data_IF_615319719751
#
_entry.id   IF_615319719751
#
_cell.length_a   1.000
_cell.length_b   1.000
_cell.length_c   1.000
_cell.angle_alpha   90.00
_cell.angle_beta   90.00
_cell.angle_gamma   90.00
#
_symmetry.space_group_name_H-M   'P 1'
#
loop_
_entity.id
_entity.type
_entity.pdbx_description
1 polymer ?
#
# COMPACT_ATOMS: atom_id res chain seq x y z
N UNK A 1 -8.48 24.61 20.45
CA UNK A 1 -7.80 23.88 21.61
C UNK A 1 -7.14 22.63 20.92
N UNK A 2 -6.16 22.28 21.46
CA UNK A 2 -5.44 21.12 20.73
C UNK A 2 -6.54 19.82 20.99
N UNK A 3 -6.92 18.83 20.13
CA UNK A 3 -7.49 17.75 19.85
C UNK A 3 -7.14 16.90 21.41
N UNK A 4 -7.77 16.30 22.15
CA UNK A 4 -7.89 15.37 22.74
C UNK A 4 -6.97 14.16 22.41
N UNK A 5 -5.74 13.90 23.09
CA UNK A 5 -5.64 12.51 22.74
C UNK A 5 -6.49 11.61 22.97
N UNK A 6 -7.32 10.45 22.02
CA UNK A 6 -8.05 9.31 21.70
C UNK A 6 -8.01 8.57 22.47
N UNK A 7 -8.77 8.35 23.12
CA UNK A 7 -8.92 6.78 24.31
C UNK A 7 -8.19 5.20 23.22
N UNK A 8 -7.72 4.41 23.88
CA UNK A 8 -7.25 3.39 23.48
C UNK A 8 -8.90 2.82 22.76
N UNK A 9 -9.89 2.42 23.83
CA UNK A 9 -11.02 2.17 23.14
C UNK A 9 -11.51 2.65 22.03
N UNK A 10 -11.72 4.49 21.61
CA UNK A 10 -12.06 4.84 20.67
C UNK A 10 -11.44 4.35 19.65
N UNK A 11 -10.64 4.10 19.42
CA UNK A 11 -9.40 3.87 18.45
C UNK A 11 -9.46 2.07 18.18
N UNK A 12 -10.07 1.65 18.91
CA UNK A 12 -10.09 0.10 18.31
C UNK A 12 -11.70 0.27 18.29
N UNK A 13 -12.70 1.29 18.46
CA UNK A 13 -13.69 1.18 18.18
C UNK A 13 -14.14 1.74 16.22
N UNK A 14 -13.13 3.04 16.50
CA UNK A 14 -12.98 3.29 14.82
C UNK A 14 -12.57 2.03 14.24
N UNK A 15 -11.49 1.27 14.40
CA UNK A 15 -10.95 -0.38 13.57
C UNK A 15 -12.28 -0.98 13.58
N UNK A 16 -12.90 -1.28 14.39
CA UNK A 16 -13.65 -2.56 13.98
C UNK A 16 -14.78 -1.84 12.73
N UNK A 17 -15.28 -0.26 13.17
CA UNK A 17 -16.08 0.25 12.20
C UNK A 17 -15.71 0.58 10.72
N UNK A 18 -14.11 0.57 10.78
CA UNK A 18 -13.71 0.52 9.48
C UNK A 18 -13.48 -0.67 8.56
N UNK A 19 -13.53 -2.09 9.53
CA UNK A 19 -13.71 -3.25 9.41
C UNK A 19 -14.95 -3.44 8.37
N UNK A 20 -16.11 -3.23 9.65
CA UNK A 20 -17.00 -3.59 9.39
C UNK A 20 -17.62 -3.26 7.61
N UNK A 21 -17.71 -1.72 7.31
CA UNK A 21 -17.93 -0.97 6.11
C UNK A 21 -16.64 -1.43 4.97
N UNK A 22 -15.77 -2.04 5.67
CA UNK A 22 -14.74 -2.51 4.47
C UNK A 22 -15.43 -3.96 3.75
N UNK A 23 -15.58 -4.93 4.80
CA UNK A 23 -16.35 -6.01 3.96
C UNK A 23 -17.52 -6.24 3.67
N UNK A 24 -18.28 -5.33 4.05
CA UNK A 24 -19.60 -4.58 3.39
C UNK A 24 -19.61 -3.63 2.40
N UNK A 25 -18.77 -2.97 2.17
CA UNK A 25 -18.69 -2.18 0.75
C UNK A 25 -19.01 -2.98 -0.47
N UNK A 26 -20.10 -2.14 -1.22
CA UNK A 26 -20.97 -2.88 -2.62
C UNK A 26 -20.66 -1.74 -3.58
N UNK A 27 -20.45 -2.04 -4.65
CA UNK A 27 -21.04 -0.95 -5.90
C UNK A 27 -21.94 -1.09 -6.22
N UNK A 28 -23.12 -0.57 -5.96
CA UNK A 28 -24.72 -0.85 -6.31
C UNK A 28 -24.96 -0.32 -7.59
N UNK A 29 -24.20 0.48 -8.03
CA UNK A 29 -24.41 1.47 -8.57
C UNK A 29 -23.67 0.36 -10.00
N UNK A 30 -22.94 0.07 -10.32
CA UNK A 30 -22.40 -0.52 -11.46
C UNK A 30 -21.56 0.61 -11.89
N UNK A 31 -21.42 1.71 -11.07
CA UNK A 31 -20.45 3.17 -12.04
C UNK A 31 -19.11 2.54 -12.15
N UNK A 32 -18.65 1.84 -11.14
CA UNK A 32 -16.75 1.47 -11.19
C UNK A 32 -16.77 0.04 -11.52
N UNK A 33 -17.29 -0.52 -12.20
CA UNK A 33 -17.12 -1.80 -12.97
C UNK A 33 -15.84 -1.89 -14.07
N UNK A 34 -15.36 -2.83 -13.95
CA UNK A 34 -14.17 -2.71 -15.00
C UNK A 34 -14.46 -3.53 -15.84
N UNK A 35 -14.68 -2.77 -17.37
CA UNK A 35 -14.81 -3.69 -18.23
C UNK A 35 -13.45 -3.63 -19.41
N UNK A 36 -13.55 -5.69 -19.72
CA UNK A 36 -12.33 -5.76 -20.46
C UNK A 36 -12.31 -5.92 -21.24
N UNK A 37 -11.13 -5.91 -22.32
CA UNK A 37 -11.79 -6.19 -23.89
C UNK A 37 -12.02 -7.59 -24.00
N UNK A 38 -11.49 -8.93 -23.17
CA UNK A 38 -11.99 -10.07 -23.50
C UNK A 38 -13.66 -10.64 -22.68
N UNK A 39 -14.04 -9.43 -22.36
CA UNK A 39 -15.48 -9.53 -22.37
C UNK A 39 -15.86 -9.83 -20.50
N UNK A 40 -14.50 -10.01 -19.67
CA UNK A 40 -14.39 -9.77 -18.36
C UNK A 40 -14.97 -8.50 -17.46
N UNK A 41 -15.77 -8.45 -16.54
CA UNK A 41 -16.33 -7.28 -15.95
C UNK A 41 -15.76 -7.73 -14.18
N UNK A 42 -14.91 -6.74 -14.06
CA UNK A 42 -14.39 -6.94 -12.80
C UNK A 42 -15.24 -5.95 -12.02
N UNK A 43 -15.22 -6.10 -10.75
CA UNK A 43 -16.03 -5.68 -9.23
C UNK A 43 -14.33 -5.34 -8.77
N UNK A 44 -14.12 -4.13 -8.76
CA UNK A 44 -12.92 -3.20 -8.10
C UNK A 44 -13.52 -2.85 -6.64
N UNK A 45 -14.71 -2.82 -6.13
CA UNK A 45 -14.49 -2.26 -4.68
C UNK A 45 -15.72 -3.51 -3.94
N UNK A 46 -16.44 -3.61 -4.80
CA UNK A 46 -17.31 -4.74 -3.31
C UNK A 46 -15.92 -6.28 -2.59
N UNK A 47 -16.28 -6.52 -1.78
CA UNK A 47 -15.84 -7.28 -0.77
C UNK A 47 -15.08 -8.39 -1.95
N UNK A 48 -16.33 -9.14 -2.66
CA UNK A 48 -15.79 -10.23 -3.34
C UNK A 48 -15.30 -10.33 -4.34
N UNK A 49 -14.44 -9.08 -4.78
CA UNK A 49 -13.80 -8.87 -6.21
C UNK A 49 -12.44 -9.28 -5.16
N UNK A 50 -11.32 -9.78 -6.83
CA UNK A 50 -10.10 -10.14 -6.49
C UNK A 50 -8.69 -8.59 -7.12
N UNK A 51 -9.10 -7.73 -6.37
CA UNK A 51 -8.27 -6.43 -7.00
C UNK A 51 -7.10 -6.33 -5.76
N UNK A 52 -5.86 -5.70 -6.26
CA UNK A 52 -5.03 -4.90 -5.07
C UNK A 52 -5.19 -4.20 -3.85
N UNK A 53 -6.42 -3.94 -4.23
CA UNK A 53 -7.30 -3.34 -3.00
C UNK A 53 -8.40 -3.94 -2.16
N UNK A 54 -7.90 -5.50 -2.19
CA UNK A 54 -8.41 -6.53 -1.41
C UNK A 54 -7.11 -7.50 -0.80
N UNK A 55 -5.61 -6.84 -1.09
CA UNK A 55 -4.78 -7.11 -0.99
C UNK A 55 -4.35 -6.60 0.23
N UNK A 56 -4.27 -4.76 -0.12
CA UNK A 56 -4.56 -3.77 1.07
C UNK A 56 -5.56 -4.07 2.30
N UNK A 57 -6.61 -4.72 1.64
CA UNK A 57 -7.78 -5.05 3.31
C UNK A 57 -7.37 -5.81 3.74
N UNK A 58 -6.86 -7.05 3.05
CA UNK A 58 -6.90 -7.90 4.24
C UNK A 58 -5.89 -7.97 4.73
N UNK A 59 -4.51 -7.36 4.40
CA UNK A 59 -3.48 -6.94 5.21
C UNK A 59 -3.46 -6.12 6.51
N UNK A 60 -4.70 -4.98 6.04
CA UNK A 60 -5.01 -4.37 7.47
C UNK A 60 -5.67 -4.88 8.57
N UNK A 61 -7.16 -6.05 8.07
CA UNK A 61 -7.77 -6.71 8.74
C UNK A 61 -6.58 -8.22 9.69
N UNK A 62 -5.50 -8.26 9.33
CA UNK A 62 -4.41 -9.39 9.32
C UNK A 62 -3.32 -8.84 10.37
N UNK A 63 -3.44 -6.98 10.55
CA UNK A 63 -2.25 -6.47 11.32
C UNK A 63 -3.29 -6.23 12.70
N UNK A 64 -4.76 -6.02 12.59
CA UNK A 64 -5.22 -6.00 13.56
C UNK A 64 -5.43 -7.35 13.91
N UNK A 65 -6.03 -8.35 13.16
CA UNK A 65 -5.28 -9.79 13.75
C UNK A 65 -4.07 -10.27 14.43
N UNK A 66 -2.93 -9.64 14.08
CA UNK A 66 -1.66 -10.05 14.60
C UNK A 66 -1.74 -8.87 16.05
N UNK A 67 -2.17 -7.93 16.25
CA UNK A 67 -1.88 -7.43 17.88
C UNK A 67 -3.24 -8.02 18.44
N UNK A 68 -4.30 -8.38 18.20
CA UNK A 68 -5.36 -8.85 18.98
C UNK A 68 -6.05 -10.29 19.74
N UNK A 69 -5.54 -11.19 18.02
CA UNK A 69 -5.83 -12.65 18.19
C UNK A 69 -7.32 -12.44 18.76
N UNK A 70 -8.06 -12.10 17.62
CA UNK A 70 -9.62 -12.22 17.78
C UNK A 70 -9.67 -12.87 16.78
N UNK A 71 -9.92 -14.22 16.48
CA UNK A 71 -10.42 -15.27 15.81
C UNK A 71 -11.60 -14.95 14.35
N UNK A 72 -12.79 -14.24 14.94
CA UNK A 72 -13.13 -13.85 13.88
C UNK A 72 -12.66 -12.44 12.94
N UNK A 73 -11.55 -12.28 12.88
CA UNK A 73 -10.52 -11.71 11.96
C UNK A 73 -9.67 -12.01 11.01
N UNK A 74 -9.34 -13.44 11.48
CA UNK A 74 -8.53 -14.61 10.93
C UNK A 74 -9.80 -14.96 9.92
N UNK A 75 -11.04 -15.27 10.15
CA UNK A 75 -12.47 -15.82 9.99
C UNK A 75 -12.31 -15.10 8.68
N UNK A 76 -12.45 -13.93 8.80
CA UNK A 76 -12.62 -12.97 7.74
C UNK A 76 -11.87 -12.93 6.44
N UNK A 77 -10.35 -13.18 6.59
CA UNK A 77 -9.63 -13.89 5.88
C UNK A 77 -9.17 -15.27 5.28
N UNK A 78 -9.60 -15.51 5.56
CA UNK A 78 -9.92 -17.65 5.61
C UNK A 78 -10.93 -17.75 4.52
N UNK A 79 -12.38 -16.65 4.84
CA UNK A 79 -13.71 -16.77 4.04
C UNK A 79 -13.56 -16.58 2.92
N UNK A 80 -12.83 -15.13 2.82
CA UNK A 80 -12.37 -14.40 1.37
C UNK A 80 -11.50 -15.47 0.39
N UNK A 81 -10.31 -15.69 0.99
CA UNK A 81 -9.79 -16.51 0.43
C UNK A 81 -10.30 -17.93 -0.27
N UNK A 82 -10.88 -18.85 0.94
CA UNK A 82 -11.71 -19.82 0.63
C UNK A 82 -12.84 -19.66 -0.76
N UNK A 83 -13.55 -18.39 -0.83
CA UNK A 83 -14.67 -17.91 -1.67
C UNK A 83 -13.65 -17.64 -3.04
N UNK A 84 -12.63 -17.17 -3.32
CA UNK A 84 -12.03 -16.95 -4.09
C UNK A 84 -11.28 -17.97 -4.93
N UNK A 85 -10.77 -18.71 -4.15
CA UNK A 85 -9.72 -19.98 -4.90
C UNK A 85 -11.06 -21.45 -5.13
N UNK A 86 -12.46 -20.87 -4.58
CA UNK A 86 -13.84 -22.12 -4.81
C UNK A 86 -13.59 -21.33 -6.19
N UNK A 87 -13.80 -19.98 -7.00
CA UNK A 87 -13.77 -19.35 -8.19
C UNK A 87 -12.85 -19.75 -8.99
N UNK A 88 -11.75 -20.43 -8.93
CA UNK A 88 -10.30 -20.78 -9.74
C UNK A 88 -9.80 -19.24 -9.65
N UNK A 89 -9.52 -18.35 -8.77
CA UNK A 89 -8.99 -17.22 -8.75
C UNK A 89 -9.10 -16.27 -9.86
N UNK A 90 -7.93 -15.97 -10.33
CA UNK A 90 -7.37 -14.72 -10.93
C UNK A 90 -6.03 -14.49 -11.65
N UNK A 91 -6.49 -13.54 -13.06
CA UNK A 91 -5.20 -13.81 -13.78
C UNK A 91 -3.77 -13.06 -13.31
N UNK A 92 -2.53 -13.57 -13.16
CA UNK A 92 -1.76 -12.87 -12.63
C UNK A 92 -1.33 -11.60 -13.27
N UNK A 93 -1.08 -10.70 -12.19
CA UNK A 93 -0.40 -9.54 -12.85
C UNK A 93 0.02 -8.62 -11.58
N UNK A 94 0.25 -7.13 -11.70
CA UNK A 94 0.67 -6.33 -10.20
C UNK A 94 0.00 -6.22 -9.52
N UNK A 95 -1.41 -6.30 -9.58
CA UNK A 95 -2.18 -6.10 -8.21
C UNK A 95 -2.53 -6.73 -7.72
N UNK A 96 -3.19 -7.86 -8.39
CA UNK A 96 -3.44 -9.05 -8.14
C UNK A 96 -2.43 -10.02 -7.15
N UNK A 97 -1.19 -9.76 -7.45
CA UNK A 97 -0.14 -10.28 -6.10
C UNK A 97 -0.51 -9.93 -4.94
N UNK A 98 -1.64 -8.70 -4.64
CA UNK A 98 -1.22 -8.30 -3.24
C UNK A 98 -1.43 -9.01 -2.15
N UNK A 99 -2.66 -9.77 -2.76
CA UNK A 99 -3.29 -10.96 -1.67
C UNK A 99 -2.21 -11.46 -0.56
N UNK A 100 -1.43 -12.23 -1.70
CA UNK A 100 -0.58 -13.18 -1.22
C UNK A 100 0.35 -12.79 -0.15
N UNK A 101 0.55 -11.92 0.21
CA UNK A 101 1.70 -11.06 1.36
C UNK A 101 0.76 -11.82 2.68
N UNK A 102 -0.80 -11.36 2.60
CA UNK A 102 -1.66 -11.72 3.97
C UNK A 102 -1.76 -13.71 3.71
N UNK A 103 -2.05 -13.88 2.49
CA UNK A 103 -1.75 -15.73 2.55
C UNK A 103 -0.85 -16.18 2.72
N UNK A 104 0.36 -15.73 3.03
CA UNK A 104 1.84 -16.10 3.43
C UNK A 104 2.01 -16.03 4.97
N UNK A 105 1.07 -15.23 5.48
CA UNK A 105 1.13 -15.02 6.92
C UNK A 105 0.09 -15.93 7.33
N UNK A 106 -0.86 -16.43 7.12
CA UNK A 106 -2.02 -16.86 6.83
C UNK A 106 -1.48 -18.64 7.66
N UNK A 107 -0.79 -18.92 6.03
CA UNK A 107 -0.08 -20.27 6.09
C UNK A 107 0.63 -20.46 7.51
N UNK A 108 1.82 -19.29 7.41
CA UNK A 108 2.42 -19.37 8.50
C UNK A 108 2.03 -19.62 9.48
N UNK A 109 0.83 -18.96 10.01
CA UNK A 109 -0.02 -19.17 11.58
C UNK A 109 -1.00 -20.37 11.42
N UNK A 110 -1.36 -21.11 10.71
CA UNK A 110 -2.24 -22.43 10.68
C UNK A 110 -1.75 -23.69 9.65
N UNK A 111 -0.49 -23.58 9.19
CA UNK A 111 0.23 -24.85 8.49
C UNK A 111 -1.03 -25.06 7.25
N UNK A 112 -1.96 -24.52 6.79
CA UNK A 112 -2.54 -24.65 5.87
C UNK A 112 -2.34 -25.27 4.43
N UNK A 113 -2.39 -26.36 4.47
CA UNK A 113 -1.01 -27.00 3.31
C UNK A 113 -1.92 -27.00 1.55
N UNK A 114 -3.51 -26.80 2.10
CA UNK A 114 -3.98 -26.29 0.80
C UNK A 114 -3.56 -24.88 0.09
N UNK A 115 -3.21 -24.21 0.78
CA UNK A 115 -2.28 -22.38 0.58
C UNK A 115 -1.21 -22.75 -0.63
N UNK A 116 -0.37 -23.98 -0.21
CA UNK A 116 0.98 -24.25 -0.50
C UNK A 116 1.15 -23.80 -2.27
N UNK A 117 0.27 -24.65 -2.80
CA UNK A 117 0.17 -24.61 -4.53
C UNK A 117 0.32 -23.01 -5.02
N UNK A 118 -1.19 -22.58 -4.43
CA UNK A 118 -1.01 -20.83 -4.93
C UNK A 118 -0.06 -19.96 -4.54
N UNK A 119 0.80 -19.97 -3.19
CA UNK A 119 1.88 -19.50 -3.01
C UNK A 119 2.91 -19.61 -3.89
N UNK A 120 3.53 -20.69 -3.93
CA UNK A 120 4.20 -21.62 -5.00
C UNK A 120 3.85 -20.84 -6.39
N UNK A 121 2.62 -21.05 -6.84
CA UNK A 121 2.74 -20.64 -8.24
C UNK A 121 2.61 -19.17 -8.76
N UNK A 122 2.28 -18.25 -7.66
CA UNK A 122 2.36 -16.91 -7.42
C UNK A 122 3.52 -16.86 -7.56
N UNK A 123 4.54 -17.13 -7.10
CA UNK A 123 5.94 -16.35 -6.12
C UNK A 123 6.51 -16.72 -7.70
N UNK A 124 6.33 -18.18 -8.15
CA UNK A 124 7.33 -18.53 -9.46
C UNK A 124 6.83 -17.86 -10.82
N UNK A 125 5.76 -17.27 -10.58
CA UNK A 125 5.47 -16.18 -11.40
C UNK A 125 6.08 -14.70 -11.82
N UNK A 126 6.10 -14.68 -10.37
CA UNK A 126 6.37 -13.19 -9.98
C UNK A 126 8.00 -12.91 -10.45
N UNK A 127 8.46 -14.16 -10.03
CA UNK A 127 9.93 -14.41 -10.28
C UNK A 127 10.88 -14.56 -11.53
N UNK A 128 9.71 -15.24 -12.31
CA UNK A 128 10.40 -15.90 -13.46
C UNK A 128 9.58 -15.41 -15.16
N UNK A 129 8.01 -15.21 -14.54
CA UNK A 129 7.28 -14.87 -15.82
C UNK A 129 6.82 -13.55 -16.40
N UNK A 130 6.33 -12.53 -14.64
CA UNK A 130 5.86 -11.22 -14.78
C UNK A 130 7.02 -10.25 -15.77
N UNK A 131 6.74 -9.98 -16.69
CA UNK A 131 7.68 -8.98 -17.67
C UNK A 131 8.10 -8.35 -17.00
N UNK A 132 9.70 -7.86 -17.39
CA UNK A 132 10.89 -6.79 -16.88
C UNK A 132 10.94 -5.66 -17.56
N UNK A 133 11.35 -4.96 -17.43
CA UNK A 133 11.67 -3.22 -17.96
C UNK A 133 13.23 -4.02 -18.20
N UNK A 134 14.34 -2.72 -18.87
CA UNK A 134 15.47 -2.49 -19.15
C UNK A 134 16.07 -2.72 -17.65
N UNK A 135 16.98 -3.16 -17.35
CA UNK A 135 17.83 -3.55 -15.97
C UNK A 135 17.13 -4.59 -15.21
N UNK A 136 15.79 -4.97 -15.04
CA UNK A 136 15.46 -6.47 -14.89
C UNK A 136 14.38 -5.69 -14.06
N UNK A 137 13.64 -4.82 -13.92
CA UNK A 137 12.91 -4.34 -12.64
C UNK A 137 11.59 -4.87 -13.45
N UNK A 138 10.80 -4.65 -12.02
CA UNK A 138 9.59 -5.28 -12.24
C UNK A 138 8.48 -4.74 -13.68
N UNK A 139 7.86 -5.17 -14.43
CA UNK A 139 7.40 -3.82 -15.18
C UNK A 139 5.49 -4.19 -14.61
N UNK A 140 5.00 -2.59 -14.59
CA UNK A 140 3.98 -2.55 -14.06
C UNK A 140 2.63 -3.04 -14.91
N UNK A 141 2.70 -4.58 -15.09
CA UNK A 141 1.15 -4.65 -15.96
C UNK A 141 0.02 -4.73 -14.75
N UNK A 142 -0.83 -4.36 -15.35
CA UNK A 142 -2.37 -4.90 -15.26
C UNK A 142 -3.05 -5.33 -15.90
N UNK A 143 -4.81 -5.81 -15.43
CA UNK A 143 -5.83 -6.12 -15.93
C UNK A 143 -5.46 -5.62 -17.87
N UNK A 144 -5.74 -4.33 -17.41
CA UNK A 144 -5.99 -3.81 -19.18
C UNK A 144 -4.60 -3.05 -19.72
N UNK A 145 -3.58 -3.02 -18.92
CA UNK A 145 -2.42 -2.64 -19.76
C UNK A 145 -1.20 -3.20 -19.26
N UNK A 146 -0.11 -3.51 -20.36
CA UNK A 146 1.10 -4.36 -20.27
C UNK A 146 1.79 -2.98 -20.07
N UNK A 147 1.69 -1.85 -19.95
CA UNK A 147 2.54 -0.66 -19.55
C UNK A 147 3.76 -1.06 -19.76
N UNK A 148 4.43 -1.27 -20.90
CA UNK A 148 5.79 -1.56 -21.44
C UNK A 148 6.79 -0.49 -20.97
N UNK A 149 7.77 -1.08 -20.41
CA UNK A 149 9.23 -0.38 -20.14
C UNK A 149 8.47 0.66 -19.15
N UNK A 150 7.40 0.31 -18.20
CA UNK A 150 7.13 1.37 -17.33
C UNK A 150 7.44 0.84 -15.97
N UNK A 151 7.75 1.31 -14.59
CA UNK A 151 7.97 1.00 -13.28
C UNK A 151 7.12 2.07 -12.94
N UNK A 152 6.38 1.71 -11.69
CA UNK A 152 5.23 2.48 -10.49
C UNK A 152 5.48 1.92 -9.24
N UNK A 153 5.33 3.28 -8.67
CA UNK A 153 5.59 3.37 -7.14
C UNK A 153 5.09 1.83 -6.03
N UNK A 154 3.50 1.53 -7.02
CA UNK A 154 3.04 0.90 -5.92
C UNK A 154 3.59 -0.51 -5.83
N UNK A 155 4.38 -0.78 -7.23
CA UNK A 155 4.76 -2.39 -7.13
C UNK A 155 5.39 -3.18 -5.98
N UNK A 156 6.15 -2.24 -5.45
CA UNK A 156 7.27 -2.96 -4.09
C UNK A 156 5.65 -3.11 -3.32
N UNK A 157 5.07 -2.60 -2.90
CA UNK A 157 4.14 -3.00 -2.31
C UNK A 157 3.08 -4.13 -2.66
N UNK A 158 2.59 -3.80 -3.86
CA UNK A 158 1.74 -5.11 -4.64
C UNK A 158 2.34 -5.98 -4.62
N UNK A 159 3.76 -6.56 -5.18
CA UNK A 159 4.63 -7.70 -6.05
C UNK A 159 5.15 -7.91 -5.00
N UNK A 160 6.51 -6.65 -4.42
CA UNK A 160 7.91 -7.01 -4.04
C UNK A 160 7.75 -7.56 -2.39
N UNK A 161 6.77 -7.25 -1.92
CA UNK A 161 6.43 -7.55 -0.60
C UNK A 161 6.39 -8.50 -0.37
N UNK A 162 4.88 -9.06 -1.49
CA UNK A 162 4.53 -10.82 -1.38
C UNK A 162 5.53 -11.32 -1.55
N UNK A 163 6.12 -11.58 -2.61
CA UNK A 163 7.57 -12.08 -3.29
C UNK A 163 8.74 -12.16 -2.16
N UNK A 164 9.20 -11.65 -1.45
CA UNK A 164 10.51 -11.76 -0.48
C UNK A 164 9.28 -12.17 0.93
N UNK A 165 8.38 -12.27 1.58
CA UNK A 165 7.04 -12.78 1.97
C UNK A 165 7.30 -14.42 2.15
N UNK A 166 6.93 -14.45 0.68
CA UNK A 166 6.80 -16.26 0.37
C UNK A 166 8.31 -16.66 0.33
N UNK A 167 9.54 -15.74 -0.19
CA UNK A 167 10.49 -16.10 -0.47
C UNK A 167 10.82 -16.93 1.49
N UNK A 168 11.04 -15.56 2.35
CA UNK A 168 11.36 -16.06 3.33
C UNK A 168 10.79 -17.53 4.16
N UNK A 169 9.28 -17.47 3.84
CA UNK A 169 8.75 -18.85 4.32
C UNK A 169 8.66 -19.75 3.84
N UNK A 170 9.65 -19.93 2.93
CA UNK A 170 9.49 -21.30 1.95
C UNK A 170 10.95 -21.45 2.15
N UNK A 171 11.51 -20.44 2.50
CA UNK A 171 13.12 -20.87 2.00
C UNK A 171 14.00 -20.67 0.85
N UNK A 172 13.47 -19.95 0.44
CA UNK A 172 13.87 -19.22 -1.33
C UNK A 172 14.57 -17.94 -1.66
N UNK A 173 15.85 -18.17 -0.74
CA UNK A 173 16.37 -16.67 -0.88
C UNK A 173 16.50 -16.17 -2.00
N UNK A 174 16.64 -16.59 -3.47
CA UNK A 174 16.55 -15.80 -4.44
C UNK A 174 15.29 -15.19 -4.63
N UNK A 175 14.40 -15.30 -4.10
CA UNK A 175 12.88 -14.72 -4.33
C UNK A 175 13.49 -13.29 -3.34
N UNK A 176 14.16 -13.52 -2.25
CA UNK A 176 14.38 -12.51 -1.13
C UNK A 176 15.51 -11.34 -2.06
N UNK A 177 16.72 -12.30 -2.82
CA UNK A 177 17.28 -11.22 -3.22
C UNK A 177 16.97 -10.51 -4.23
N UNK A 178 15.67 -11.23 -5.16
CA UNK A 178 15.52 -9.90 -5.91
C UNK A 178 14.36 -9.21 -5.75
N UNK A 179 13.78 -9.23 -4.35
CA UNK A 179 12.94 -8.38 -3.61
C UNK A 179 14.32 -7.14 -3.48
N UNK A 180 14.68 -7.42 -2.60
CA UNK A 180 16.01 -6.31 -2.41
C UNK A 180 16.31 -5.65 -3.85
N UNK A 181 16.60 -5.76 -4.83
CA UNK A 181 17.31 -5.59 -6.11
C UNK A 181 16.01 -4.38 -6.67
N UNK A 182 14.86 -5.07 -6.50
CA UNK A 182 13.54 -4.38 -6.86
C UNK A 182 13.51 -2.96 -6.29
N UNK A 183 13.95 -3.32 -4.98
CA UNK A 183 13.53 -2.06 -4.05
C UNK A 183 14.90 -1.01 -4.82
N UNK A 184 16.18 -1.28 -5.04
CA UNK A 184 17.08 -0.58 -5.61
C UNK A 184 16.39 0.15 -6.67
N UNK A 185 16.12 -0.77 -7.45
CA UNK A 185 15.57 -0.38 -8.92
C UNK A 185 14.50 0.71 -9.01
N UNK A 186 13.67 0.36 -8.03
CA UNK A 186 12.09 1.35 -8.09
C UNK A 186 12.83 2.81 -7.26
N UNK A 187 13.67 2.61 -6.41
CA UNK A 187 14.40 4.11 -5.59
C UNK A 187 15.24 4.91 -6.53
N UNK A 188 16.25 3.94 -7.45
CA UNK A 188 16.94 4.48 -8.93
C UNK A 188 16.06 5.34 -9.62
N UNK A 189 14.80 4.63 -9.69
CA UNK A 189 13.86 5.70 -10.66
C UNK A 189 12.76 6.56 -10.48
N UNK A 190 12.63 6.62 -9.34
CA UNK A 190 11.40 7.32 -8.85
C UNK A 190 11.61 8.02 -7.86
N UNK A 191 12.94 7.92 -7.17
CA UNK A 191 12.95 8.79 -5.66
C UNK A 191 13.85 10.25 -6.60
N UNK A 192 12.93 11.61 -6.15
CA UNK A 192 13.80 12.99 -6.24
C UNK A 192 14.67 13.10 -5.03
N UNK A 193 15.84 13.09 -5.28
CA UNK A 193 16.74 13.69 -4.60
C UNK A 193 16.94 14.98 -4.03
N UNK A 194 16.28 15.49 -4.96
CA UNK A 194 15.78 17.11 -4.71
C UNK A 194 15.05 17.74 -3.92
N UNK A 195 13.63 16.90 -3.98
CA UNK A 195 12.43 17.45 -2.73
C UNK A 195 12.53 16.10 -1.48
N UNK A 196 13.32 15.10 -1.76
CA UNK A 196 13.09 13.74 -1.16
C UNK A 196 11.87 12.84 -0.97
N UNK A 197 10.99 12.98 -2.15
CA UNK A 197 9.27 12.39 -2.63
C UNK A 197 10.07 11.64 -3.79
N UNK A 198 8.93 10.86 -4.07
CA UNK A 198 8.96 10.00 -5.33
C UNK A 198 7.89 10.53 -6.16
N UNK A 199 8.59 10.48 -7.57
CA UNK A 199 7.44 10.35 -8.65
C UNK A 199 6.91 9.33 -8.35
N UNK A 200 5.45 9.29 -9.37
CA UNK A 200 4.58 8.09 -9.00
C UNK A 200 5.28 6.88 -10.32
N UNK A 201 5.86 7.43 -11.52
CA UNK A 201 6.00 6.33 -12.23
C UNK A 201 7.36 6.77 -13.27
N UNK A 202 8.05 6.08 -13.97
CA UNK A 202 9.05 5.82 -14.77
C UNK A 202 8.67 5.45 -16.08
N UNK A 203 9.22 5.92 -17.23
CA UNK A 203 9.19 4.75 -18.28
C UNK A 203 10.31 4.54 -18.91
N UNK A 204 11.07 3.81 -19.45
CA UNK A 204 12.61 3.81 -19.47
C UNK A 204 12.62 3.90 -21.26
N UNK A 205 11.61 3.98 -22.33
CA UNK A 205 11.38 4.73 -23.28
C UNK A 205 10.50 5.94 -23.39
N UNK A 206 11.84 6.73 -24.43
CA UNK A 206 11.08 8.17 -24.40
C UNK A 206 12.63 9.19 -25.58
N UNK A 207 12.50 10.25 -25.38
CA UNK A 207 12.94 11.44 -26.89
C UNK A 207 14.47 11.14 -26.01
N UNK A 208 14.63 10.96 -24.73
CA UNK A 208 16.28 11.48 -24.08
C UNK A 208 16.54 10.36 -22.96
N UNK A 209 15.65 9.04 -23.82
CA UNK A 209 16.70 7.71 -22.84
C UNK A 209 15.50 7.67 -21.27
N UNK A 210 14.42 7.98 -21.34
CA UNK A 210 13.84 7.72 -20.34
C UNK A 210 12.60 8.73 -19.38
N UNK A 211 11.70 8.64 -18.89
CA UNK A 211 11.02 9.77 -18.51
C UNK A 211 10.56 9.23 -16.94
N UNK A 212 9.81 10.50 -15.88
CA UNK A 212 9.05 9.96 -15.26
C UNK A 212 7.90 10.89 -15.39
N UNK A 213 6.77 10.39 -16.70
CA UNK A 213 5.80 11.25 -17.31
C UNK A 213 5.55 12.56 -16.54
N UNK A 214 4.12 12.85 -16.05
CA UNK A 214 3.63 14.07 -15.37
C UNK A 214 4.70 15.16 -14.17
N UNK A 215 5.50 13.91 -13.87
CA UNK A 215 6.80 14.50 -12.59
C UNK A 215 5.89 14.56 -11.71
N UNK A 216 4.48 13.73 -11.09
CA UNK A 216 3.63 14.11 -10.28
C UNK A 216 4.34 13.11 -8.59
N UNK A 217 4.37 14.28 -7.75
CA UNK A 217 4.93 13.84 -6.62
C UNK A 217 3.13 13.37 -5.63
N UNK A 218 3.12 12.40 -6.19
CA UNK A 218 1.51 12.00 -5.83
C UNK A 218 0.88 11.41 -4.54
N UNK A 219 0.55 11.69 -4.19
CA UNK A 219 0.06 11.64 -2.54
C UNK A 219 0.24 9.88 -1.98
N UNK A 220 -0.30 9.42 -2.20
CA UNK A 220 -1.17 7.78 -2.37
C UNK A 220 0.38 6.77 -2.49
N UNK A 221 0.57 7.41 -4.12
CA UNK A 221 2.09 6.83 -4.68
C UNK A 221 3.01 6.60 -3.43
N UNK A 222 3.34 8.00 -2.88
CA UNK A 222 4.38 8.12 -2.31
C UNK A 222 4.19 7.47 -1.14
N UNK A 223 2.72 7.02 -0.39
CA UNK A 223 1.90 6.66 0.70
C UNK A 223 2.89 4.98 0.99
N UNK A 224 2.64 4.38 -0.59
CA UNK A 224 3.03 2.74 -0.46
C UNK A 224 4.73 2.88 -0.24
N UNK A 225 5.84 3.69 -0.63
CA UNK A 225 6.80 3.80 -0.16
C UNK A 225 7.32 4.09 1.49
N UNK A 226 6.28 5.09 1.66
CA UNK A 226 6.28 4.95 2.95
C UNK A 226 5.84 3.82 4.01
N UNK A 227 4.91 3.01 3.64
CA UNK A 227 4.52 2.12 4.02
C UNK A 227 5.45 0.78 3.84
N UNK A 228 5.82 0.15 3.04
CA UNK A 228 6.86 -0.59 2.44
C UNK A 228 7.87 -1.09 2.74
N UNK A 229 8.85 0.33 2.99
CA UNK A 229 10.04 0.21 3.32
C UNK A 229 10.25 -0.11 4.51
N UNK A 230 9.35 0.31 5.67
CA UNK A 230 9.31 -0.47 7.15
C UNK A 230 8.87 -1.78 7.06
N UNK A 231 7.85 -2.04 5.97
CA UNK A 231 7.65 -3.14 6.26
C UNK A 231 8.83 -4.70 5.92
N UNK A 232 9.35 -4.23 4.88
CA UNK A 232 10.36 -4.83 4.06
C UNK A 232 11.94 -5.29 4.93
N UNK A 233 11.97 -4.42 6.05
CA UNK A 233 12.93 -3.85 7.01
C UNK A 233 12.94 -4.81 7.66
N UNK A 234 11.58 -4.70 8.59
CA UNK A 234 11.35 -5.81 9.26
C UNK A 234 11.06 -7.44 9.36
N UNK A 235 10.30 -7.68 7.80
CA UNK A 235 10.48 -8.83 7.58
C UNK A 235 11.84 -9.89 7.03
N UNK A 236 12.63 -8.73 6.68
CA UNK A 236 13.77 -9.52 6.30
C UNK A 236 14.86 -9.51 7.41
N UNK A 237 14.13 -8.86 8.25
CA UNK A 237 15.60 -8.90 9.64
C UNK A 237 16.90 -8.80 9.03
N UNK A 238 17.48 -7.32 8.31
CA UNK A 238 18.15 -7.43 7.94
C UNK A 238 19.22 -6.97 8.71
N UNK A 239 20.68 -7.70 8.38
CA UNK A 239 22.03 -6.96 9.28
C UNK A 239 22.14 -5.50 9.14
N UNK A 240 22.29 -5.27 10.70
CA UNK A 240 22.51 -3.97 11.09
C UNK A 240 23.49 -3.14 10.56
N UNK A 241 24.00 -3.51 9.72
CA UNK A 241 25.45 -3.22 8.75
C UNK A 241 25.36 -3.22 7.36
N UNK A 242 23.96 -4.26 6.42
CA UNK A 242 23.92 -4.57 5.41
C UNK A 242 23.73 -2.40 5.04
N UNK A 243 24.49 -2.47 3.98
CA UNK A 243 24.41 -1.25 2.93
C UNK A 243 23.18 -0.94 2.00
N UNK A 244 22.10 -1.72 2.22
CA UNK A 244 20.93 -2.27 1.67
C UNK A 244 19.74 -1.64 2.69
N UNK A 245 19.95 -1.97 3.87
CA UNK A 245 18.90 -1.61 4.77
C UNK A 245 19.12 -0.32 5.33
N UNK A 246 20.81 0.68 5.32
CA UNK A 246 20.93 1.70 5.63
C UNK A 246 20.56 3.04 4.56
N UNK A 247 20.52 2.35 3.30
CA UNK A 247 19.95 3.17 2.37
C UNK A 247 18.45 3.11 2.18
N UNK A 248 17.85 1.84 2.36
CA UNK A 248 16.70 2.47 2.54
C UNK A 248 15.77 3.21 3.80
N UNK A 249 16.67 2.79 5.08
CA UNK A 249 16.02 3.81 6.10
C UNK A 249 16.58 5.52 5.82
N UNK A 250 17.92 5.74 5.31
CA UNK A 250 18.11 7.00 4.82
C UNK A 250 17.18 7.45 3.57
N UNK A 251 16.56 6.99 2.96
CA UNK A 251 15.74 7.13 1.83
C UNK A 251 14.13 7.31 2.77
N UNK A 252 13.53 6.75 3.47
CA UNK A 252 12.75 6.62 4.53
C UNK A 252 12.71 8.25 5.43
N UNK A 253 13.71 8.43 5.77
CA UNK A 253 14.62 9.24 6.74
C UNK A 253 14.22 10.77 5.27
N UNK A 254 14.74 10.71 4.80
CA UNK A 254 14.38 11.75 3.71
C UNK A 254 13.04 12.05 3.02
N UNK A 255 12.12 11.07 3.19
CA UNK A 255 10.89 11.33 2.91
C UNK A 255 10.04 11.78 3.53
N UNK A 256 10.10 11.16 5.34
CA UNK A 256 9.79 11.63 5.99
C UNK A 256 9.92 12.96 6.35
N UNK A 257 10.91 13.31 6.36
CA UNK A 257 11.51 14.81 6.42
C UNK A 257 10.59 15.47 5.31
N UNK A 258 10.65 15.66 3.82
CA UNK A 258 9.91 16.30 3.19
C UNK A 258 8.51 16.27 3.34
N UNK A 259 7.90 15.20 3.66
CA UNK A 259 6.30 15.16 4.11
C UNK A 259 5.93 16.02 5.39
N UNK A 260 7.09 16.03 6.85
CA UNK A 260 6.96 17.00 7.68
C UNK A 260 6.90 18.21 6.99
N UNK A 261 7.57 18.58 6.29
CA UNK A 261 7.24 20.10 4.81
C UNK A 261 5.90 20.64 4.88
N UNK A 262 5.59 19.24 4.51
CA UNK A 262 4.02 19.60 3.40
C UNK A 262 2.91 19.32 4.01
N UNK A 263 2.97 19.02 5.58
CA UNK A 263 2.08 18.95 6.15
C UNK A 263 0.77 19.81 6.20
N UNK A 264 -0.18 19.47 5.84
CA UNK A 264 -1.63 20.69 6.09
C UNK A 264 -1.56 20.76 7.59
N UNK A 265 -2.43 22.18 7.80
CA UNK A 265 -2.60 22.43 8.64
C UNK A 265 -3.26 21.51 9.91
N UNK A 266 -4.43 20.71 9.04
CA UNK A 266 -5.08 20.00 9.15
C UNK A 266 -4.97 18.73 9.63
N UNK A 267 -3.31 18.46 9.23
CA UNK A 267 -2.79 17.17 9.41
C UNK A 267 -2.50 16.43 8.78
N UNK A 268 -3.89 16.59 7.35
CA UNK A 268 -3.71 15.84 6.02
C UNK A 268 -2.43 16.05 4.92
N UNK A 269 -2.29 15.18 3.78
CA UNK A 269 -1.46 16.35 3.05
C UNK A 269 -3.02 16.21 1.54
N UNK A 270 -2.10 16.74 0.86
CA UNK A 270 -2.89 17.25 -0.34
C UNK A 270 -2.37 15.70 -1.34
N UNK A 271 -3.49 15.76 -2.48
CA UNK A 271 -3.02 14.52 -3.17
C UNK A 271 -1.83 14.90 -4.28
N UNK A 272 -1.43 16.08 -4.32
CA UNK A 272 -0.14 16.32 -5.17
C UNK A 272 0.31 17.19 -3.99
N UNK A 273 1.37 16.30 -3.32
CA UNK A 273 2.32 17.30 -1.87
C UNK A 273 2.75 18.10 -2.12
N UNK A 274 3.27 18.55 -3.33
CA UNK A 274 4.57 19.68 -3.25
C UNK A 274 3.20 21.53 -3.85
N UNK A 275 1.98 21.13 -4.13
CA UNK A 275 1.18 21.81 -4.85
C UNK A 275 0.48 22.01 -3.36
N UNK A 276 0.84 23.28 -3.03
CA UNK A 276 0.01 23.89 -2.21
C UNK A 276 -1.57 24.52 -2.29
N UNK A 277 -1.88 25.54 -3.34
CA UNK A 277 -2.35 26.47 -3.94
C UNK A 277 -3.07 26.21 -5.11
N UNK A 278 -2.97 25.03 -5.74
CA UNK A 278 -3.39 24.88 -7.83
C UNK A 278 -4.64 23.50 -7.49
N UNK A 279 -5.32 24.06 -6.91
CA UNK A 279 -6.36 23.08 -6.55
C UNK A 279 -6.15 21.30 -6.33
N UNK A 280 -5.19 21.14 -5.79
CA UNK A 280 -4.62 20.03 -5.00
C UNK A 280 -5.44 19.73 -4.09
N UNK A 281 -6.44 18.40 -3.96
CA UNK A 281 -7.59 18.49 -2.55
C UNK A 281 -6.79 17.66 -1.39
N UNK A 282 -6.98 17.42 -0.34
CA UNK A 282 -6.36 16.92 0.86
C UNK A 282 -6.69 15.61 0.49
N UNK A 283 -6.26 14.71 0.83
CA UNK A 283 -5.97 13.06 0.30
C UNK A 283 -6.09 12.38 2.08
N UNK A 284 -6.92 11.79 2.45
CA UNK A 284 -7.13 10.67 3.90
C UNK A 284 -6.18 9.45 4.09
N UNK A 285 -6.52 8.72 2.70
CA UNK A 285 -6.02 7.82 2.47
C UNK A 285 -4.56 7.59 2.81
N UNK A 286 -3.52 8.28 1.84
CA UNK A 286 -2.31 9.06 1.71
C UNK A 286 -1.75 9.30 3.17
N UNK A 287 -2.45 9.92 3.32
CA UNK A 287 -2.37 10.37 5.16
C UNK A 287 -2.48 9.20 5.80
N UNK A 288 -3.44 8.55 6.04
CA UNK A 288 -3.10 7.08 6.88
C UNK A 288 -1.83 6.14 6.36
N UNK A 289 -1.49 5.92 5.13
CA UNK A 289 -0.86 5.65 4.79
C UNK A 289 0.94 6.51 5.52
N UNK A 290 1.45 7.50 5.62
CA UNK A 290 1.92 8.27 5.80
C UNK A 290 1.97 7.93 7.50
N UNK A 291 0.77 8.29 7.89
CA UNK A 291 1.19 8.23 9.43
C UNK A 291 1.64 6.49 10.07
N UNK A 292 0.84 5.55 9.38
CA UNK A 292 1.28 4.18 9.62
C UNK A 292 3.07 4.18 9.00
N UNK A 293 3.56 4.26 8.52
CA UNK A 293 4.99 4.33 7.74
C UNK A 293 5.91 4.96 8.69
N UNK A 294 5.72 6.45 9.18
CA UNK A 294 5.87 7.03 10.23
C UNK A 294 5.99 6.54 11.87
N UNK A 295 4.76 6.03 11.50
CA UNK A 295 4.87 5.78 13.63
C UNK A 295 5.42 4.44 13.28
N UNK A 296 5.37 3.41 12.27
CA UNK A 296 6.32 1.87 12.50
C UNK A 296 7.84 2.13 12.91
N UNK A 297 8.32 2.89 11.40
CA UNK A 297 9.51 3.36 11.65
C UNK A 297 10.17 3.94 12.77
N UNK A 298 9.16 4.90 13.66
CA UNK A 298 9.72 5.11 15.12
C UNK A 298 9.60 3.76 15.96
N UNK A 299 8.68 3.32 15.93
CA UNK A 299 8.35 2.07 16.79
C UNK A 299 9.81 1.13 16.71
N UNK A 300 10.18 0.79 15.38
CA UNK A 300 11.25 0.09 15.02
C UNK A 300 12.87 0.88 15.19
N UNK A 301 12.63 2.09 15.61
CA UNK A 301 13.87 2.87 15.37
C UNK A 301 14.75 2.89 13.80
N UNK A 302 13.71 2.83 12.83
CA UNK A 302 14.39 3.43 11.15
C UNK A 302 14.90 4.69 11.16
N UNK A 303 13.59 5.10 11.54
CA UNK A 303 13.41 7.01 12.12
C UNK A 303 13.74 7.17 13.07
N UNK A 304 14.04 8.96 13.35
CA UNK A 304 14.12 9.25 14.80
C UNK A 304 12.73 10.05 15.33
N UNK A 305 12.54 10.54 16.37
CA UNK A 305 11.08 11.05 17.29
C UNK A 305 11.05 12.60 16.54
N UNK A 306 11.53 12.92 16.24
CA UNK A 306 11.03 14.05 15.24
C UNK A 306 10.22 14.46 14.38
N UNK A 307 9.68 13.11 13.83
CA UNK A 307 8.32 13.07 13.17
C UNK A 307 7.21 12.69 13.69
N UNK A 308 7.43 12.46 15.31
CA UNK A 308 5.97 12.20 16.48
C UNK A 308 5.00 13.40 16.23
N UNK A 309 4.77 14.30 16.23
CA UNK A 309 3.97 15.37 15.98
C UNK A 309 3.05 15.42 15.00
N UNK A 310 4.03 15.37 13.51
CA UNK A 310 3.53 14.75 12.42
C UNK A 310 2.55 14.00 11.83
N UNK A 311 2.98 12.57 12.64
CA UNK A 311 2.21 11.41 12.33
C UNK A 311 1.21 11.41 13.41
N UNK A 312 1.09 12.24 15.16
CA UNK A 312 0.23 12.33 15.49
C UNK A 312 -1.07 13.02 14.94
N UNK A 313 -0.92 13.95 14.68
CA UNK A 313 -1.95 15.11 13.83
C UNK A 313 -1.68 14.39 12.54
N UNK A 314 -1.58 13.53 11.75
CA UNK A 314 -2.31 12.14 10.62
C UNK A 314 -2.92 11.88 11.34
N UNK A 315 -2.46 10.96 12.24
CA UNK A 315 -3.92 10.06 13.19
C UNK A 315 -5.20 10.77 13.62
N UNK A 316 -4.99 12.18 14.10
CA UNK A 316 -5.82 12.73 14.66
C UNK A 316 -7.10 13.29 12.87
N UNK A 317 -6.25 14.06 11.79
CA UNK A 317 -6.65 13.04 10.82
C UNK A 317 -7.83 12.61 10.23
N UNK A 318 -6.94 11.41 10.14
CA UNK A 318 -7.84 9.82 9.80
C UNK A 318 -8.76 9.65 10.42
N UNK A 319 -8.64 9.88 11.86
CA UNK A 319 -9.87 9.71 12.76
C UNK A 319 -10.96 10.49 12.76
N UNK A 320 -11.06 11.82 12.02
CA UNK A 320 -11.44 12.67 11.93
C UNK A 320 -12.54 12.46 10.82
N UNK A 321 -11.92 11.79 9.40
CA UNK A 321 -12.41 11.57 8.53
C UNK A 321 -13.33 10.28 8.66
N UNK A 322 -13.32 9.39 9.40
CA UNK A 322 -14.48 8.38 9.57
C UNK A 322 -15.54 8.61 10.06
N UNK A 323 -16.78 8.23 9.29
CA UNK A 323 -17.77 9.19 9.52
C UNK A 323 -18.61 7.88 10.26
N UNK A 324 -20.30 8.28 10.79
CA UNK A 324 -20.94 7.62 11.62
C UNK A 324 -21.19 5.87 10.75
N UNK A 325 -20.52 5.69 9.75
CA UNK A 325 -20.49 4.58 9.00
C UNK A 325 -19.92 3.64 8.73
N UNK A 326 -18.38 3.93 9.42
CA UNK A 326 -17.10 3.47 9.22
C UNK A 326 -16.26 3.50 8.01
N UNK A 327 -17.08 4.67 6.47
CA UNK A 327 -15.94 5.36 5.63
C UNK A 327 -15.32 6.02 5.84
N UNK A 328 -14.26 5.95 5.08
CA UNK A 328 -13.31 6.67 5.36
C UNK A 328 -13.05 8.12 4.32
N UNK A 329 -13.86 9.20 4.97
CA UNK A 329 -13.86 10.09 3.62
C UNK A 329 -12.59 10.75 3.44
N UNK A 330 -12.83 11.27 2.04
CA UNK A 330 -11.55 12.25 1.39
C UNK A 330 -10.65 11.13 1.04
N UNK A 331 -11.46 9.99 0.61
CA UNK A 331 -10.39 8.85 -0.43
C UNK A 331 -10.75 9.31 -1.70
N UNK A 332 -9.32 8.93 -2.29
CA UNK A 332 -9.73 9.28 -3.88
C UNK A 332 -9.85 8.19 -4.92
N UNK A 333 -10.25 7.82 -6.24
CA UNK A 333 -10.59 6.88 -6.98
C UNK A 333 -9.36 6.08 -7.39
N UNK A 334 -9.76 4.85 -7.57
CA UNK A 334 -7.93 4.30 -8.26
C UNK A 334 -7.60 4.57 -9.37
N UNK A 335 -6.38 5.19 -8.85
CA UNK A 335 -5.73 6.00 -9.93
C UNK A 335 -4.76 5.80 -10.72
N UNK A 336 -4.55 5.66 -12.33
CA UNK A 336 -3.52 5.38 -13.02
C UNK A 336 -2.42 6.51 -12.93
N UNK A 337 -1.47 6.09 -14.18
CA UNK A 337 -0.24 6.80 -14.38
C UNK A 337 -0.72 8.12 -15.74
N UNK A 338 -0.66 9.23 -14.67
CA UNK A 338 -1.22 10.57 -15.27
C UNK A 338 -0.24 10.93 -15.85
N UNK A 339 -0.69 11.91 -16.96
CA UNK A 339 0.81 12.33 -18.06
C UNK A 339 0.89 13.78 -17.74
N UNK A 340 -0.27 14.41 -16.92
CA UNK A 340 -0.19 15.98 -16.54
C UNK A 340 -0.36 15.91 -15.30
N UNK A 341 -0.37 17.05 -14.63
CA UNK A 341 -0.79 17.10 -13.00
C UNK A 341 -2.19 17.22 -12.39
N UNK A 342 -3.07 17.98 -13.56
CA UNK A 342 -4.55 18.08 -13.75
C UNK A 342 -5.23 16.68 -13.15
N UNK A 343 -4.77 15.99 -14.24
CA UNK A 343 -5.52 14.30 -14.15
C UNK A 343 -5.57 14.17 -12.79
N UNK A 344 -4.20 14.23 -11.69
CA UNK A 344 -3.99 13.98 -10.21
C UNK A 344 -5.45 14.58 -10.08
N UNK A 345 -5.21 15.98 -9.97
CA UNK A 345 -6.59 17.01 -9.77
C UNK A 345 -7.77 16.79 -9.49
N UNK A 346 -8.09 15.71 -10.67
CA UNK A 346 -9.68 15.46 -11.08
C UNK A 346 -10.10 14.16 -10.64
N UNK A 347 -8.90 13.46 -10.15
CA UNK A 347 -9.53 12.08 -9.87
C UNK A 347 -10.73 12.28 -8.62
N UNK A 348 -11.78 11.87 -9.00
CA UNK A 348 -13.10 11.96 -8.28
C UNK A 348 -12.82 11.21 -6.69
N UNK A 349 -13.53 12.01 -5.56
CA UNK A 349 -13.52 11.21 -3.84
C UNK A 349 -14.52 10.05 -3.96
N UNK A 350 -14.25 9.45 -3.24
CA UNK A 350 -15.37 8.61 -3.21
C UNK A 350 -14.71 6.79 -2.30
N UNK A 351 -15.69 6.66 -1.34
CA UNK A 351 -15.52 5.58 -0.81
C UNK A 351 -14.96 4.19 -1.93
N UNK A 352 -13.15 3.87 -1.27
CA UNK A 352 -12.56 2.60 -1.68
C UNK A 352 -11.85 1.97 -0.48
N UNK A 353 -12.34 0.50 -0.85
CA UNK A 353 -11.48 -1.09 0.16
C UNK A 353 -9.97 -0.11 0.69
N UNK A 354 -9.15 0.49 -0.10
CA UNK A 354 -7.42 0.90 0.19
C UNK A 354 -8.01 2.05 1.31
N UNK A 355 -9.03 2.59 1.52
CA UNK A 355 -8.93 3.85 2.11
C UNK A 355 -9.07 3.05 3.35
N UNK A 356 -10.16 2.56 3.71
CA UNK A 356 -10.22 1.59 5.28
C UNK A 356 -9.33 1.04 5.71
N UNK A 357 -8.49 0.62 4.64
CA UNK A 357 -7.34 -0.77 4.73
C UNK A 357 -5.99 -0.03 5.64
N UNK A 358 -5.60 1.17 5.08
CA UNK A 358 -4.20 1.60 5.37
C UNK A 358 -5.33 3.27 6.34
N UNK A 359 -6.09 3.17 7.07
CA UNK A 359 -6.84 3.47 7.90
C UNK A 359 -6.85 2.68 9.24
N UNK A 360 -7.11 1.37 8.80
CA UNK A 360 -6.94 0.32 9.68
C UNK A 360 -5.40 -0.08 10.28
N UNK A 361 -4.71 0.01 8.89
CA UNK A 361 -3.13 -0.01 9.35
C UNK A 361 -2.54 1.22 10.60
N UNK A 362 -2.68 2.31 9.80
CA UNK A 362 -3.00 3.18 10.76
C UNK A 362 -2.69 3.37 11.92
N UNK A 363 -4.33 2.95 12.73
CA UNK A 363 -4.64 3.10 13.66
C UNK A 363 -4.40 1.73 14.80
N UNK A 364 -3.89 0.74 14.20
CA UNK A 364 -3.68 -0.12 14.76
C UNK A 364 -2.04 -0.34 14.59
N UNK A 365 -1.32 0.48 14.07
CA UNK A 365 0.09 0.95 14.55
C UNK A 365 -0.03 1.90 15.87
N UNK A 366 -0.71 2.85 15.98
CA UNK A 366 -0.81 3.96 16.43
C UNK A 366 -1.64 3.02 17.94
N UNK A 367 -2.41 2.24 18.16
CA UNK A 367 -2.59 1.34 19.31
C UNK A 367 -1.16 1.02 20.06
N UNK A 368 -0.63 0.62 19.25
CA UNK A 368 1.00 0.29 19.94
C UNK A 368 1.65 1.26 20.78
N UNK A 369 1.41 2.70 20.57
CA UNK A 369 1.30 3.80 21.91
C UNK A 369 0.55 3.46 23.12
N UNK A 370 -0.37 2.84 23.28
CA UNK A 370 -0.56 2.66 24.49
C UNK A 370 -0.50 1.29 25.69
N UNK A 371 0.37 0.60 24.99
CA UNK A 371 1.47 -0.52 25.47
C UNK A 371 2.82 -0.56 26.17
#
# INVERSE_FOLDING_TARGET
>A
MPATKPTAADVHSAIRLLIDNLVNIKDETGKFLLYLEDGRVIDTKSWAGWEWTHGIGLYGVWKYYEMTGHESLLKIIEDWFAARFAEGGTTKNINTMAVFLTLAYVYEKTGNVAYLPWLDSWAEWAMYELPRTKYGGMQHITYNAINTEQLWDDTLMMTVLPLAKIGKLLNRPEYVAEAKKQFLIHIKYLFDPRTGLFFHGWKFEGENGGHNFAQARWARGNSWLTIVIPEILELLEFDINDPIRLHLIHTLDAQCGALKQFQHSSGYWRTLIDQADEGSYVEASATAGFAYGMLKGQRKRYIGNQYRETAEKAIQAVLSAIDSHGELQNTSFGTAMGHNLDFYREIPITSMPYGQAMAIMALVEYLRTYI
#
